data_IF_511237706379
#
_entry.id   IF_511237706379
#
_cell.length_a   1.000
_cell.length_b   1.000
_cell.length_c   1.000
_cell.angle_alpha   90.00
_cell.angle_beta   90.00
_cell.angle_gamma   90.00
#
_symmetry.space_group_name_H-M   'P 1'
#
loop_
_entity.id
_entity.type
_entity.pdbx_description
1 polymer ?
#
# COMPACT_ATOMS: atom_id res chain seq x y z
N UNK A 1 -67.75 11.93 -44.49
CA UNK A 1 -67.92 13.76 -44.67
C UNK A 1 -68.87 14.29 -43.34
N UNK A 2 -67.75 15.47 -42.81
CA UNK A 2 -68.37 16.42 -41.79
C UNK A 2 -66.70 16.33 -40.96
N UNK A 3 -65.89 16.94 -41.24
CA UNK A 3 -65.61 18.48 -40.91
C UNK A 3 -65.03 18.69 -39.57
N UNK A 4 -63.68 19.87 -39.49
CA UNK A 4 -62.74 20.03 -38.86
C UNK A 4 -63.38 21.52 -38.15
N UNK A 5 -62.49 21.65 -36.44
CA UNK A 5 -62.31 22.84 -36.00
C UNK A 5 -63.43 23.55 -35.18
N UNK A 6 -63.53 24.09 -34.29
CA UNK A 6 -62.14 24.09 -33.25
C UNK A 6 -62.94 24.88 -32.09
N UNK A 7 -62.38 24.74 -31.18
CA UNK A 7 -61.98 25.90 -29.84
C UNK A 7 -61.40 25.93 -28.68
N UNK A 8 -60.89 26.32 -27.96
CA UNK A 8 -59.78 26.48 -27.38
C UNK A 8 -59.96 26.37 -25.48
N UNK A 9 -59.68 25.41 -24.49
CA UNK A 9 -59.65 25.85 -23.21
C UNK A 9 -58.11 25.35 -22.75
N UNK A 10 -57.36 26.57 -22.08
CA UNK A 10 -55.83 26.71 -21.85
C UNK A 10 -56.15 26.67 -20.38
N UNK A 11 -54.89 26.27 -19.25
CA UNK A 11 -54.91 26.44 -18.16
C UNK A 11 -55.47 25.05 -16.94
N UNK A 12 -54.45 24.24 -16.67
CA UNK A 12 -53.82 24.67 -15.91
C UNK A 12 -52.68 23.52 -15.60
N UNK A 13 -51.30 23.62 -15.46
CA UNK A 13 -50.45 22.81 -15.28
C UNK A 13 -50.23 21.97 -13.59
N UNK A 14 -50.42 20.84 -13.50
CA UNK A 14 -49.47 20.50 -12.29
C UNK A 14 -48.49 18.93 -12.73
N UNK A 15 -47.52 19.49 -12.49
CA UNK A 15 -45.99 18.93 -12.50
C UNK A 15 -45.70 18.04 -11.29
N UNK A 16 -46.51 16.81 -10.80
CA UNK A 16 -45.94 16.01 -10.27
C UNK A 16 -44.64 15.61 -10.39
N UNK A 17 -43.71 16.52 -9.47
CA UNK A 17 -42.50 15.89 -9.37
C UNK A 17 -42.17 15.18 -8.79
N UNK A 18 -42.14 13.84 -9.22
CA UNK A 18 -41.21 12.52 -9.40
C UNK A 18 -40.09 12.54 -8.40
N UNK A 19 -39.76 12.44 -7.20
CA UNK A 19 -38.60 12.79 -6.78
C UNK A 19 -37.79 11.24 -7.12
N UNK A 20 -36.81 12.00 -7.63
CA UNK A 20 -35.92 11.12 -8.31
C UNK A 20 -34.81 10.84 -7.03
N UNK A 21 -34.72 9.37 -6.53
CA UNK A 21 -33.94 8.92 -5.72
C UNK A 21 -32.85 9.15 -5.96
N UNK A 22 -31.79 9.37 -5.38
CA UNK A 22 -30.07 9.60 -6.16
C UNK A 22 -29.41 8.72 -6.30
N UNK A 23 -29.27 8.35 -7.35
CA UNK A 23 -28.54 7.17 -8.01
C UNK A 23 -27.23 7.14 -6.74
N UNK A 24 -27.05 6.28 -6.54
CA UNK A 24 -25.64 6.05 -6.41
C UNK A 24 -24.70 5.84 -7.17
N UNK A 25 -24.37 6.76 -8.18
CA UNK A 25 -23.21 6.90 -8.79
C UNK A 25 -22.09 6.18 -8.20
N UNK A 26 -21.60 5.31 -8.82
CA UNK A 26 -20.07 4.45 -8.64
C UNK A 26 -19.26 5.72 -8.94
N UNK A 27 -19.35 6.42 -8.28
CA UNK A 27 -18.10 7.78 -7.76
C UNK A 27 -16.33 7.34 -7.96
N UNK A 28 -16.13 5.98 -8.43
CA UNK A 28 -14.99 6.07 -8.42
C UNK A 28 -14.35 5.40 -10.27
N UNK A 29 -15.37 5.29 -11.05
CA UNK A 29 -15.62 5.36 -12.58
C UNK A 29 -15.18 6.73 -13.16
N UNK A 30 -15.76 7.51 -12.23
CA UNK A 30 -15.50 9.19 -12.71
C UNK A 30 -13.79 9.14 -12.57
N UNK A 31 -12.98 9.48 -11.45
CA UNK A 31 -11.94 10.11 -11.43
C UNK A 31 -11.24 9.16 -12.46
N UNK A 32 -10.89 7.91 -12.81
CA UNK A 32 -10.37 7.05 -13.55
C UNK A 32 -10.32 7.80 -14.86
N UNK A 33 -11.37 8.28 -15.42
CA UNK A 33 -11.84 8.95 -16.21
C UNK A 33 -11.07 10.22 -16.66
N UNK A 34 -10.91 10.72 -15.53
CA UNK A 34 -10.04 12.06 -15.39
C UNK A 34 -8.67 12.23 -15.76
N UNK A 35 -7.87 11.14 -15.64
CA UNK A 35 -6.40 10.79 -15.64
C UNK A 35 -6.64 10.24 -16.81
N UNK A 36 -4.84 10.47 -17.13
CA UNK A 36 -4.40 9.97 -19.14
C UNK A 36 -4.48 8.63 -19.00
N UNK A 37 -4.70 8.35 -20.22
CA UNK A 37 -4.85 6.90 -20.53
C UNK A 37 -3.33 6.89 -20.75
N UNK A 38 -2.68 6.20 -19.85
CA UNK A 38 -1.31 5.44 -19.42
C UNK A 38 -1.59 4.11 -19.88
N UNK A 39 -0.50 2.90 -19.96
CA UNK A 39 0.35 1.82 -20.37
C UNK A 39 1.34 1.51 -19.59
N UNK A 40 1.24 0.77 -18.94
CA UNK A 40 3.19 -0.11 -18.60
C UNK A 40 4.65 0.68 -19.74
N UNK A 41 3.78 0.30 -21.03
CA UNK A 41 4.98 0.52 -21.71
C UNK A 41 5.03 1.98 -22.23
N UNK A 42 3.94 2.90 -22.13
CA UNK A 42 4.26 4.61 -21.65
C UNK A 42 4.65 5.36 -20.77
N UNK A 43 4.14 4.70 -19.45
CA UNK A 43 4.44 5.16 -18.30
C UNK A 43 6.28 4.48 -17.44
N UNK A 44 6.91 3.27 -17.96
CA UNK A 44 8.23 3.14 -17.77
C UNK A 44 9.47 3.17 -18.63
N UNK A 45 10.39 4.25 -18.80
CA UNK A 45 11.34 4.09 -19.13
C UNK A 45 11.90 2.85 -19.16
N UNK A 46 12.81 2.90 -20.43
CA UNK A 46 13.76 1.44 -20.50
C UNK A 46 14.65 1.27 -19.13
N UNK A 47 14.42 0.27 -18.57
CA UNK A 47 15.79 0.13 -17.46
C UNK A 47 17.33 -0.56 -17.73
N UNK A 48 18.06 -0.57 -17.65
CA UNK A 48 19.40 -1.05 -17.66
C UNK A 48 19.61 -1.93 -16.16
N UNK A 49 19.99 -3.06 -16.91
CA UNK A 49 20.41 -4.03 -15.54
C UNK A 49 21.82 -3.11 -14.63
N UNK A 50 22.18 -3.35 -13.52
CA UNK A 50 22.85 -2.98 -12.63
C UNK A 50 23.50 -4.00 -11.48
N UNK A 51 24.48 -3.57 -11.12
CA UNK A 51 25.40 -4.15 -9.76
C UNK A 51 24.24 -5.44 -8.85
N UNK A 52 22.77 -4.38 -8.62
CA UNK A 52 22.28 -5.24 -7.82
C UNK A 52 21.13 -5.83 -8.07
N UNK A 53 20.46 -5.42 -9.71
CA UNK A 53 19.53 -6.27 -10.40
C UNK A 53 19.54 -6.27 -11.93
N UNK A 54 18.63 -7.06 -12.39
CA UNK A 54 18.83 -7.68 -13.75
C UNK A 54 16.92 -7.89 -14.06
N UNK A 55 17.06 -7.60 -15.23
CA UNK A 55 15.16 -8.13 -15.47
C UNK A 55 14.86 -9.59 -15.26
N UNK A 56 15.55 -10.34 -15.42
CA UNK A 56 15.72 -11.91 -15.44
C UNK A 56 15.52 -12.29 -14.02
N UNK A 57 15.28 -11.40 -12.59
CA UNK A 57 15.06 -11.62 -11.43
C UNK A 57 13.61 -11.46 -10.83
N UNK A 58 13.27 -11.99 -10.02
CA UNK A 58 12.18 -12.48 -9.95
C UNK A 58 11.49 -10.71 -8.98
N UNK A 59 10.02 -10.36 -9.04
CA UNK A 59 9.78 -8.97 -9.06
C UNK A 59 9.46 -8.74 -7.32
N UNK A 60 9.65 -9.31 -6.54
CA UNK A 60 9.52 -9.49 -5.37
C UNK A 60 10.78 -8.96 -4.80
N UNK A 61 11.98 -9.93 -5.33
CA UNK A 61 13.59 -9.50 -4.85
C UNK A 61 13.38 -8.19 -5.47
N UNK A 62 13.39 -7.75 -6.84
CA UNK A 62 13.43 -6.63 -7.10
C UNK A 62 12.95 -5.43 -7.01
N UNK A 63 11.64 -5.40 -6.18
CA UNK A 63 10.84 -5.00 -5.25
C UNK A 63 11.44 -3.97 -3.79
N UNK A 64 11.93 -5.55 -3.09
CA UNK A 64 12.47 -5.31 -1.97
C UNK A 64 14.13 -4.56 -2.33
N UNK A 65 14.54 -4.73 -3.48
CA UNK A 65 16.43 -4.00 -3.59
C UNK A 65 15.89 -2.67 -3.43
N UNK A 66 14.73 -2.47 -4.84
CA UNK A 66 14.46 -1.44 -5.62
C UNK A 66 13.78 -0.25 -3.78
N UNK A 67 13.03 -0.87 -2.95
CA UNK A 67 12.90 -0.03 -1.51
C UNK A 67 14.26 0.25 -0.28
N UNK A 68 15.17 -1.02 0.00
CA UNK A 68 16.13 -0.37 0.69
C UNK A 68 17.41 0.45 -0.54
N UNK A 69 17.43 0.30 -1.74
CA UNK A 69 18.32 1.02 -2.13
C UNK A 69 18.13 2.64 -2.23
N UNK A 70 16.50 2.80 -2.23
CA UNK A 70 15.93 4.22 -2.15
C UNK A 70 15.78 4.66 -0.60
N UNK A 71 15.63 3.51 0.15
CA UNK A 71 15.88 3.94 1.58
C UNK A 71 17.48 4.37 1.60
N UNK A 72 18.07 4.18 1.40
CA UNK A 72 19.82 4.15 1.58
C UNK A 72 19.98 5.29 0.40
N UNK A 73 19.37 6.16 -0.05
CA UNK A 73 19.76 7.44 -1.23
C UNK A 73 20.04 6.98 -2.77
N UNK A 74 20.25 5.56 -2.64
CA UNK A 74 20.75 5.05 -4.11
C UNK A 74 19.63 5.32 -4.89
N UNK A 75 19.29 6.16 -5.14
CA UNK A 75 17.90 5.98 -5.77
C UNK A 75 18.29 5.98 -7.72
N UNK A 76 19.82 6.10 -8.15
CA UNK A 76 20.04 5.09 -9.76
C UNK A 76 20.01 4.04 -9.57
N UNK A 77 20.75 3.31 -8.93
CA UNK A 77 20.15 2.09 -8.47
C UNK A 77 18.86 1.50 -8.61
N UNK A 78 18.47 1.94 -7.24
CA UNK A 78 16.64 1.96 -7.04
C UNK A 78 15.77 2.31 -8.00
N UNK A 79 16.18 2.83 -9.00
CA UNK A 79 15.49 3.07 -10.20
C UNK A 79 15.26 2.18 -11.10
N UNK A 80 16.24 1.51 -11.81
CA UNK A 80 16.08 0.00 -12.11
C UNK A 80 15.71 -0.78 -11.59
N UNK A 81 15.51 -1.63 -10.86
CA UNK A 81 14.96 -2.15 -9.84
C UNK A 81 13.67 -2.58 -9.75
N UNK A 82 13.59 -1.00 -9.85
CA UNK A 82 12.14 -0.71 -8.96
C UNK A 82 11.29 -0.80 -10.25
N UNK A 83 11.76 -0.13 -11.29
CA UNK A 83 11.52 -0.85 -13.25
C UNK A 83 10.83 -1.91 -13.39
N UNK A 84 12.11 -2.62 -13.52
CA UNK A 84 11.81 -4.18 -12.95
C UNK A 84 10.44 -4.83 -12.44
N UNK A 85 10.48 -4.41 -11.18
CA UNK A 85 9.19 -4.92 -9.93
C UNK A 85 8.28 -4.15 -10.91
N UNK A 86 7.81 -2.95 -11.46
CA UNK A 86 6.73 -2.05 -10.89
C UNK A 86 5.62 -3.00 -12.44
N UNK A 87 5.57 -3.61 -13.01
CA UNK A 87 4.84 -4.68 -13.84
C UNK A 87 4.09 -5.43 -12.94
N UNK A 88 4.74 -5.74 -12.14
CA UNK A 88 4.00 -7.05 -10.60
C UNK A 88 3.63 -6.23 -9.67
N UNK A 89 4.26 -4.75 -9.10
CA UNK A 89 4.14 -3.90 -7.89
C UNK A 89 3.99 -2.70 -8.64
N UNK A 90 2.95 -2.94 -8.06
CA UNK A 90 2.19 -1.00 -8.30
C UNK A 90 2.65 0.02 -7.47
N UNK A 91 3.03 -0.43 -6.00
CA UNK A 91 3.48 0.33 -5.15
C UNK A 91 5.13 0.85 -5.58
N UNK A 92 5.66 -0.15 -6.24
CA UNK A 92 6.90 0.57 -7.20
C UNK A 92 6.78 2.06 -7.80
N UNK A 93 5.39 2.40 -8.23
CA UNK A 93 5.41 3.68 -9.21
C UNK A 93 5.51 4.56 -8.03
N UNK A 94 5.25 4.51 -6.78
CA UNK A 94 5.33 5.43 -5.69
C UNK A 94 6.52 6.06 -5.53
N UNK A 95 7.32 4.96 -5.48
CA UNK A 95 9.48 5.04 -5.13
C UNK A 95 9.59 5.59 -6.34
N UNK A 96 9.16 5.45 -7.67
CA UNK A 96 9.53 5.82 -9.19
C UNK A 96 9.12 7.25 -9.19
N UNK A 97 7.68 7.69 -8.57
CA UNK A 97 7.43 9.72 -8.58
C UNK A 97 8.66 9.85 -7.73
N UNK A 98 8.86 9.24 -6.32
CA UNK A 98 9.44 10.15 -5.71
C UNK A 98 11.21 10.62 -5.88
N UNK A 99 11.24 9.26 -7.04
CA UNK A 99 13.01 9.55 -7.77
C UNK A 99 13.10 10.03 -8.80
N UNK A 100 11.76 10.58 -9.31
CA UNK A 100 11.47 11.39 -10.62
C UNK A 100 11.53 13.25 -10.69
N UNK A 101 10.71 12.63 -9.18
CA UNK A 101 10.75 14.75 -8.64
C UNK A 101 12.47 14.68 -7.79
N UNK A 102 13.49 14.10 -8.19
CA UNK A 102 14.82 14.36 -7.77
C UNK A 102 15.95 14.29 -8.62
N UNK A 103 15.17 14.16 -10.32
CA UNK A 103 16.25 13.94 -11.72
C UNK A 103 16.62 15.33 -11.73
N UNK A 104 18.05 15.31 -11.17
CA UNK A 104 18.52 16.56 -11.71
C UNK A 104 18.93 16.95 -13.38
N UNK A 105 18.28 15.94 -14.07
CA UNK A 105 18.59 15.61 -15.27
C UNK A 105 17.89 16.29 -16.41
N UNK A 106 16.80 16.28 -15.57
CA UNK A 106 15.28 16.71 -16.11
C UNK A 106 14.75 18.26 -15.72
N UNK A 107 14.34 19.03 -16.75
CA UNK A 107 13.84 20.04 -16.51
C UNK A 107 12.72 19.80 -15.16
N UNK A 108 12.20 20.98 -14.59
CA UNK A 108 11.19 20.93 -13.52
C UNK A 108 9.68 19.97 -14.14
N UNK A 109 9.64 20.85 -15.61
CA UNK A 109 8.50 20.59 -16.30
C UNK A 109 8.35 18.74 -16.89
N UNK A 110 9.64 18.14 -17.01
CA UNK A 110 9.79 16.71 -17.28
C UNK A 110 9.42 16.27 -16.20
N UNK A 111 9.90 16.74 -14.89
CA UNK A 111 10.06 15.87 -13.60
C UNK A 111 8.75 15.82 -13.32
N UNK A 112 7.68 16.93 -13.33
CA UNK A 112 6.64 17.25 -12.59
C UNK A 112 5.68 16.25 -13.41
N UNK A 113 5.68 16.16 -15.01
CA UNK A 113 4.99 15.68 -15.98
C UNK A 113 4.94 13.86 -15.37
N UNK A 114 6.36 13.15 -15.01
CA UNK A 114 7.40 11.86 -15.33
C UNK A 114 6.28 11.67 -13.78
N UNK A 115 6.92 12.46 -12.78
CA UNK A 115 6.16 12.15 -11.57
C UNK A 115 4.11 11.87 -11.47
N UNK A 116 3.92 12.56 -12.51
CA UNK A 116 2.38 13.16 -11.97
C UNK A 116 1.93 11.31 -13.00
N UNK A 117 2.74 11.11 -13.93
CA UNK A 117 2.12 9.50 -14.66
C UNK A 117 2.48 8.79 -13.77
N UNK A 118 3.57 8.35 -13.04
CA UNK A 118 3.75 7.64 -12.11
C UNK A 118 2.71 7.48 -11.23
N UNK A 119 2.20 8.22 -10.71
CA UNK A 119 1.11 8.50 -9.52
C UNK A 119 -0.03 8.29 -10.19
N UNK A 120 -0.50 8.71 -11.16
CA UNK A 120 -1.83 8.72 -12.28
C UNK A 120 -1.99 7.02 -12.33
N UNK A 121 -0.55 6.46 -13.17
CA UNK A 121 -0.75 5.02 -13.66
C UNK A 121 -1.08 4.23 -12.01
N UNK A 122 -0.89 4.33 -11.42
CA UNK A 122 -0.69 3.40 -10.18
C UNK A 122 -1.71 3.82 -9.29
N UNK A 123 -2.78 4.81 -9.33
CA UNK A 123 -4.06 5.55 -8.95
C UNK A 123 -4.76 4.61 -9.47
N UNK A 124 -4.92 4.55 -10.68
CA UNK A 124 -6.15 3.80 -11.74
C UNK A 124 -5.85 2.42 -11.73
N UNK A 125 -4.80 1.78 -11.13
CA UNK A 125 -4.56 0.38 -10.15
C UNK A 125 -5.25 0.05 -9.35
N UNK A 126 -5.64 1.31 -8.51
CA UNK A 126 -6.27 1.27 -7.15
C UNK A 126 -5.21 1.00 -5.93
N UNK A 127 -3.87 1.85 -5.98
CA UNK A 127 -2.92 1.84 -5.09
C UNK A 127 -3.56 2.81 -4.15
N UNK A 128 -3.51 2.45 -3.41
CA UNK A 128 -3.87 3.59 -2.08
C UNK A 128 -2.52 5.01 -1.61
N UNK A 129 -1.75 4.34 -1.95
CA UNK A 129 -0.60 5.53 -1.91
C UNK A 129 -0.46 6.74 -2.91
N UNK A 130 -0.42 6.16 -4.13
CA UNK A 130 -0.60 6.69 -5.45
C UNK A 130 -2.10 7.71 -5.44
N UNK A 131 -3.49 6.94 -4.80
CA UNK A 131 -4.30 8.20 -4.65
C UNK A 131 -4.72 8.76 -3.70
N UNK A 132 -3.67 8.59 -2.38
CA UNK A 132 -3.35 9.61 -1.49
C UNK A 132 -2.47 10.35 -2.33
N UNK A 133 -1.58 10.22 -3.06
CA UNK A 133 -0.68 11.60 -4.26
C UNK A 133 -1.79 11.96 -4.83
N UNK A 134 -2.50 11.53 -5.99
CA UNK A 134 -3.48 12.53 -6.09
C UNK A 134 -4.08 13.42 -5.56
N UNK A 135 -5.04 13.02 -4.41
CA UNK A 135 -5.50 13.84 -3.10
C UNK A 135 -4.40 15.24 -3.06
N UNK A 136 -2.97 15.08 -2.97
CA UNK A 136 -2.07 16.20 -2.70
C UNK A 136 -1.62 17.28 -3.65
N UNK A 137 -1.89 16.51 -4.71
CA UNK A 137 -1.71 16.81 -6.34
C UNK A 137 -2.44 17.87 -6.54
N UNK A 138 -3.80 17.56 -6.36
CA UNK A 138 -5.21 18.09 -6.34
C UNK A 138 -5.35 18.95 -5.14
N UNK A 139 -5.18 18.79 -3.99
CA UNK A 139 -5.34 20.19 -3.01
C UNK A 139 -4.81 21.15 -3.00
N UNK A 140 -3.40 21.46 -3.33
CA UNK A 140 -2.38 22.28 -3.67
C UNK A 140 -2.37 22.53 -4.82
N UNK A 141 -2.27 21.86 -6.20
CA UNK A 141 -2.42 22.18 -7.41
C UNK A 141 -0.89 22.51 -7.78
N UNK A 142 -0.12 20.82 -8.03
CA UNK A 142 1.49 20.64 -8.87
C UNK A 142 1.51 19.93 -10.06
N UNK A 143 2.51 19.97 -10.22
CA UNK A 143 3.04 18.65 -11.58
C UNK A 143 1.83 18.70 -12.49
N UNK A 144 1.84 20.08 -13.09
CA UNK A 144 0.84 20.96 -14.02
C UNK A 144 -0.10 20.64 -14.01
N UNK A 145 -0.75 20.56 -12.66
CA UNK A 145 -2.36 20.51 -12.74
C UNK A 145 -2.96 21.03 -11.69
N UNK A 146 -4.20 22.32 -11.97
CA UNK A 146 -4.73 23.21 -11.23
C UNK A 146 -5.24 22.44 -10.05
N UNK A 147 -4.93 23.37 -9.21
CA UNK A 147 -5.72 22.84 -7.68
C UNK A 147 -7.09 22.98 -7.49
N UNK A 148 -7.65 21.93 -7.35
CA UNK A 148 -9.27 21.44 -7.57
C UNK A 148 -9.34 20.40 -6.10
N UNK A 149 -10.20 21.14 -5.15
CA UNK A 149 -10.37 20.54 -3.91
C UNK A 149 -11.57 19.61 -3.56
N UNK A 150 -12.48 20.12 -4.67
CA UNK A 150 -13.47 18.51 -4.74
C UNK A 150 -12.85 17.67 -5.33
N UNK A 151 -11.96 17.62 -6.19
CA UNK A 151 -11.43 16.24 -7.39
C UNK A 151 -10.75 16.01 -6.01
N UNK A 152 -9.93 16.50 -5.11
CA UNK A 152 -8.62 15.98 -4.03
C UNK A 152 -9.40 15.44 -2.99
N UNK A 153 -10.89 15.46 -2.64
CA UNK A 153 -11.34 15.25 -1.71
C UNK A 153 -12.42 13.55 -2.32
N UNK A 154 -12.17 13.90 -3.29
CA UNK A 154 -12.93 12.69 -3.78
C UNK A 154 -11.59 11.02 -4.12
N UNK A 155 -10.53 11.60 -4.08
CA UNK A 155 -9.24 10.66 -4.02
C UNK A 155 -8.76 10.58 -2.70
N UNK A 156 -8.91 11.14 -1.69
CA UNK A 156 -8.95 11.04 -0.52
C UNK A 156 -9.95 9.98 -0.30
N UNK A 157 -10.91 10.54 -0.21
CA UNK A 157 -11.95 9.30 0.25
C UNK A 157 -12.18 7.99 -0.69
N UNK A 158 -11.48 7.83 -2.11
CA UNK A 158 -11.27 7.03 -2.51
C UNK A 158 -9.98 5.82 -2.10
N UNK A 159 -8.60 6.60 -1.13
CA UNK A 159 -7.77 5.87 -0.87
C UNK A 159 -7.85 5.59 0.75
N UNK A 160 -9.23 5.90 1.20
CA UNK A 160 -9.15 5.86 2.68
C UNK A 160 -10.32 4.70 2.73
N UNK A 161 -11.00 4.24 1.44
CA UNK A 161 -11.56 3.06 1.29
C UNK A 161 -10.74 1.97 0.64
N UNK A 162 -9.81 2.07 0.46
CA UNK A 162 -8.71 1.32 0.26
C UNK A 162 -7.47 0.96 1.09
N UNK A 163 -7.78 1.86 2.51
CA UNK A 163 -7.40 1.05 3.13
C UNK A 163 -6.10 1.94 4.21
N UNK A 164 -5.88 3.08 3.45
CA UNK A 164 -4.92 3.71 3.88
C UNK A 164 -4.98 4.49 5.16
N UNK A 165 -4.77 4.39 6.13
CA UNK A 165 -5.33 4.90 7.89
C UNK A 165 -4.78 6.21 7.33
N UNK A 166 -3.90 6.87 6.58
CA UNK A 166 -3.78 8.44 7.20
C UNK A 166 -4.57 8.84 6.08
N UNK A 167 -5.23 8.19 5.38
CA UNK A 167 -6.17 9.38 4.69
C UNK A 167 -7.67 8.76 4.99
N UNK A 168 -7.89 7.86 6.06
CA UNK A 168 -9.00 7.62 7.15
C UNK A 168 -9.01 8.77 8.43
N UNK A 169 -7.88 8.83 8.73
CA UNK A 169 -7.33 10.02 9.63
C UNK A 169 -7.57 11.35 9.25
N UNK A 170 -7.44 11.70 8.11
CA UNK A 170 -7.48 13.04 7.61
C UNK A 170 -8.79 13.25 6.81
N UNK A 171 -9.70 12.26 6.72
CA UNK A 171 -11.17 12.58 6.36
C UNK A 171 -12.00 12.57 7.93
N UNK A 172 -11.41 12.17 8.85
CA UNK A 172 -11.97 12.12 10.15
C UNK A 172 -11.66 13.43 10.58
N UNK A 173 -10.65 14.44 10.13
CA UNK A 173 -10.01 15.79 11.16
C UNK A 173 -11.15 16.45 9.80
N UNK A 174 -11.11 16.47 8.82
CA UNK A 174 -11.53 17.30 7.32
C UNK A 174 -12.96 16.78 8.13
N UNK A 175 -13.76 16.11 7.75
CA UNK A 175 -15.21 16.52 8.16
C UNK A 175 -15.13 16.76 9.85
N UNK A 176 -14.53 16.83 10.58
CA UNK A 176 -14.92 17.84 12.03
C UNK A 176 -14.82 19.00 11.83
N UNK A 177 -13.66 19.61 10.82
CA UNK A 177 -12.92 20.82 10.20
C UNK A 177 -14.53 21.65 9.43
N UNK A 178 -15.15 20.62 8.88
CA UNK A 178 -16.19 21.17 7.85
C UNK A 178 -17.41 20.86 8.44
N UNK A 179 -17.71 20.80 9.97
CA UNK A 179 -19.03 20.41 10.87
C UNK A 179 -19.48 19.38 10.77
N UNK A 180 -19.20 18.64 10.07
CA UNK A 180 -19.97 17.61 9.35
C UNK A 180 -19.51 16.46 10.71
N UNK A 181 -20.07 16.40 11.65
CA UNK A 181 -19.88 15.66 13.09
C UNK A 181 -20.10 13.89 12.68
N UNK A 182 -20.89 13.85 11.61
CA UNK A 182 -21.45 12.00 11.50
C UNK A 182 -20.56 11.63 10.76
N UNK A 183 -19.96 12.40 9.73
CA UNK A 183 -18.92 11.64 9.12
C UNK A 183 -17.61 11.70 9.62
N UNK A 184 -17.19 12.59 10.32
CA UNK A 184 -16.33 12.90 11.36
C UNK A 184 -15.76 11.68 12.36
N UNK A 185 -16.93 11.12 12.89
CA UNK A 185 -17.31 10.24 13.97
C UNK A 185 -17.64 8.94 13.05
N UNK A 186 -17.97 8.58 11.87
CA UNK A 186 -17.85 7.59 11.30
C UNK A 186 -16.68 7.17 10.78
N UNK A 187 -15.71 7.71 9.91
CA UNK A 187 -14.34 7.89 9.85
C UNK A 187 -13.28 7.56 11.16
N UNK A 188 -13.31 7.94 11.75
CA UNK A 188 -12.52 7.85 13.46
C UNK A 188 -12.85 6.59 13.84
N UNK A 189 -14.13 5.75 13.93
CA UNK A 189 -14.69 4.39 14.10
C UNK A 189 -13.76 3.50 12.76
N UNK A 190 -13.87 3.80 12.28
CA UNK A 190 -12.78 3.17 11.02
C UNK A 190 -11.30 3.14 11.46
N UNK A 191 -11.03 4.12 12.01
CA UNK A 191 -9.60 4.06 12.39
C UNK A 191 -9.40 3.31 13.62
N UNK A 192 -10.44 3.48 14.50
CA UNK A 192 -10.25 2.49 15.74
C UNK A 192 -9.98 3.53 17.11
N UNK A 193 -9.11 2.62 17.92
CA UNK A 193 -8.86 2.67 19.18
C UNK A 193 -7.55 4.01 19.23
N UNK A 194 -7.04 4.79 17.81
CA UNK A 194 -6.36 5.60 17.60
C UNK A 194 -7.07 6.79 17.89
N UNK A 195 -8.70 6.89 17.82
CA UNK A 195 -9.25 7.76 17.54
C UNK A 195 -9.88 7.72 18.78
N UNK A 196 -10.08 6.67 19.79
CA UNK A 196 -10.76 6.82 21.00
C UNK A 196 -11.64 8.26 22.08
N UNK A 197 -10.11 9.13 21.78
CA UNK A 197 -10.97 10.46 22.32
C UNK A 197 -11.47 11.25 21.30
N UNK A 198 -10.96 11.11 20.04
CA UNK A 198 -11.56 12.16 19.49
C UNK A 198 -13.21 11.37 18.97
N UNK A 199 -13.30 10.87 19.00
CA UNK A 199 -15.13 9.54 19.04
C UNK A 199 -15.83 10.16 20.64
N UNK A 200 -15.27 10.14 21.79
CA UNK A 200 -15.89 10.37 22.76
C UNK A 200 -16.16 11.83 23.13
N UNK A 201 -15.17 12.83 22.24
CA UNK A 201 -15.55 14.13 21.95
C UNK A 201 -16.34 14.81 21.29
N UNK A 202 -16.46 13.92 19.90
CA UNK A 202 -17.58 13.90 19.15
C UNK A 202 -19.40 13.68 19.42
N UNK A 203 -19.39 12.74 20.00
CA UNK A 203 -20.31 12.12 20.69
C UNK A 203 -20.73 12.68 21.96
N UNK A 204 -20.32 13.70 22.83
CA UNK A 204 -20.50 14.71 23.34
C UNK A 204 -21.19 15.89 22.87
N UNK A 205 -20.97 16.41 21.50
CA UNK A 205 -21.57 17.36 20.80
C UNK A 205 -22.70 17.21 19.77
N UNK A 206 -22.56 16.19 19.74
CA UNK A 206 -23.98 15.46 18.58
C UNK A 206 -25.47 15.31 18.68
N UNK A 207 -25.80 15.57 18.45
CA UNK A 207 -27.25 15.05 18.77
C UNK A 207 -27.96 13.59 18.34
N UNK A 208 -29.19 13.10 19.00
CA UNK A 208 -29.65 11.90 18.71
C UNK A 208 -29.54 11.68 16.83
N UNK A 209 -30.12 12.55 16.14
CA UNK A 209 -29.91 12.46 14.61
C UNK A 209 -28.56 12.38 13.63
N UNK A 210 -27.72 13.17 14.30
CA UNK A 210 -26.57 13.07 14.11
C UNK A 210 -26.18 11.76 14.45
N UNK A 211 -25.94 11.14 15.57
CA UNK A 211 -25.34 9.65 16.08
C UNK A 211 -26.10 8.70 14.83
N UNK A 212 -27.14 8.84 14.92
CA UNK A 212 -27.80 8.15 14.21
C UNK A 212 -27.31 7.98 12.62
N UNK A 213 -26.98 9.04 11.80
CA UNK A 213 -26.61 8.94 10.65
C UNK A 213 -24.79 8.45 10.66
N UNK A 214 -24.21 8.87 11.88
CA UNK A 214 -23.36 8.39 12.12
C UNK A 214 -23.15 6.76 11.56
N UNK A 215 -23.88 6.01 12.82
CA UNK A 215 -23.97 4.76 12.47
C UNK A 215 -24.20 3.94 11.19
N UNK A 216 -25.39 4.68 10.51
CA UNK A 216 -25.64 3.95 9.32
C UNK A 216 -24.39 4.36 8.05
N UNK A 217 -23.63 5.20 7.99
CA UNK A 217 -22.42 5.69 7.78
C UNK A 217 -21.21 4.62 7.65
N UNK A 218 -20.78 4.60 9.52
CA UNK A 218 -20.33 3.69 9.34
C UNK A 218 -20.48 2.18 9.10
N UNK A 219 -21.82 1.67 9.19
CA UNK A 219 -22.41 0.14 8.96
C UNK A 219 -21.87 0.26 7.42
N UNK A 220 -22.33 1.08 6.21
CA UNK A 220 -22.01 1.45 5.56
C UNK A 220 -19.92 1.40 4.66
N UNK A 221 -19.56 1.98 5.89
CA UNK A 221 -17.70 1.49 5.50
C UNK A 221 -16.94 0.86 5.84
N UNK A 222 -17.68 0.30 7.01
CA UNK A 222 -17.45 -1.24 7.44
C UNK A 222 -17.61 -2.52 6.21
N UNK A 223 -18.31 -2.12 4.80
CA UNK A 223 -18.88 -3.52 4.19
C UNK A 223 -17.85 -2.90 3.18
N UNK A 224 -17.25 -1.36 3.21
CA UNK A 224 -16.56 -0.87 1.69
C UNK A 224 -15.42 -0.45 1.83
N UNK A 225 -14.78 -0.03 3.31
CA UNK A 225 -13.47 0.17 3.52
C UNK A 225 -13.04 -1.77 3.18
N UNK A 226 -11.49 -1.26 2.51
CA UNK A 226 -10.62 -2.64 2.50
C UNK A 226 -10.19 -2.73 4.11
N UNK A 227 -10.20 -4.28 4.85
CA UNK A 227 -10.13 -4.38 5.72
C UNK A 227 -8.66 -4.10 6.46
N UNK A 228 -8.38 -3.99 7.72
CA UNK A 228 -7.26 -4.20 8.05
C UNK A 228 -6.55 -5.24 8.22
N UNK A 229 -7.17 -6.88 8.07
CA UNK A 229 -6.44 -7.86 7.68
C UNK A 229 -6.75 -7.58 6.41
N UNK A 230 -6.78 -7.19 5.26
CA UNK A 230 -6.64 -7.00 3.94
C UNK A 230 -5.18 -6.68 3.45
N UNK A 231 -5.23 -5.18 4.52
CA UNK A 231 -4.24 -4.20 4.35
C UNK A 231 -2.89 -4.91 4.89
N UNK A 232 -2.87 -6.04 5.74
CA UNK A 232 -2.18 -6.43 6.22
C UNK A 232 -1.55 -7.66 5.60
N UNK A 233 -2.32 -8.28 5.21
CA UNK A 233 -1.76 -9.34 3.83
C UNK A 233 -0.88 -8.79 2.88
N UNK A 234 -1.70 -7.73 2.23
CA UNK A 234 -0.62 -7.07 1.04
C UNK A 234 0.15 -5.89 1.65
N UNK A 235 0.47 -5.26 3.12
CA UNK A 235 1.90 -5.51 4.03
C UNK A 235 3.52 -6.38 3.74
N UNK A 236 2.48 -7.81 4.28
CA UNK A 236 2.93 -8.88 4.72
C UNK A 236 3.35 -9.54 2.89
N UNK A 237 3.27 -8.96 1.93
CA UNK A 237 3.76 -9.80 0.81
C UNK A 237 5.12 -8.72 0.42
N UNK A 238 4.57 -7.43 0.71
CA UNK A 238 6.01 -6.45 0.81
C UNK A 238 6.99 -7.05 1.56
N UNK A 239 6.89 -7.77 2.70
CA UNK A 239 8.06 -8.02 3.56
C UNK A 239 8.23 -8.85 3.25
N UNK A 240 7.72 -9.74 2.62
CA UNK A 240 8.28 -10.85 1.77
C UNK A 240 9.15 -10.91 0.60
N UNK A 241 8.95 -9.70 -0.26
CA UNK A 241 9.70 -9.08 -0.98
C UNK A 241 10.93 -8.40 -0.35
N UNK A 242 10.77 -7.72 0.78
CA UNK A 242 12.07 -7.33 1.59
C UNK A 242 13.09 -8.08 2.27
N UNK A 243 12.46 -9.21 2.72
CA UNK A 243 13.26 -10.30 3.91
C UNK A 243 14.01 -11.01 2.25
N UNK A 244 13.35 -11.39 1.33
CA UNK A 244 13.87 -12.11 0.07
C UNK A 244 15.23 -11.28 -0.54
N UNK A 245 14.72 -9.83 -0.65
CA UNK A 245 15.98 -8.81 -1.15
C UNK A 245 16.97 -8.99 -0.24
N UNK A 246 16.49 -8.82 1.10
CA UNK A 246 18.17 -9.44 2.07
C UNK A 246 18.89 -9.87 2.46
N UNK A 247 18.20 -11.14 2.08
CA UNK A 247 18.20 -12.30 1.86
C UNK A 247 19.56 -12.45 0.82
N UNK A 248 18.93 -12.39 -0.66
CA UNK A 248 19.69 -12.29 -1.83
C UNK A 248 20.65 -11.42 -1.77
N UNK A 249 21.02 -10.33 -1.32
CA UNK A 249 22.23 -9.25 -1.13
C UNK A 249 23.33 -10.03 -0.05
N UNK A 250 22.92 -10.11 0.44
CA UNK A 250 23.67 -10.52 1.94
C UNK A 250 23.96 -12.69 1.98
N UNK A 251 23.51 -12.95 1.62
CA UNK A 251 23.23 -14.78 1.76
C UNK A 251 22.74 -15.66 0.59
N UNK A 252 22.63 -15.10 -0.68
CA UNK A 252 21.98 -15.65 -1.86
C UNK A 252 22.41 -17.46 -1.52
N UNK A 253 23.05 -18.06 -0.83
CA UNK A 253 23.24 -19.27 -1.17
C UNK A 253 21.74 -19.71 -0.25
N UNK A 254 21.40 -19.29 0.63
CA UNK A 254 20.11 -19.47 1.47
C UNK A 254 19.23 -19.82 0.40
N UNK A 255 18.89 -18.67 -0.66
CA UNK A 255 17.55 -19.25 -1.23
C UNK A 255 17.77 -20.00 -2.67
N UNK A 256 19.26 -20.45 -2.72
CA UNK A 256 19.78 -21.28 -3.91
C UNK A 256 18.75 -22.32 -4.46
N UNK A 257 18.66 -22.43 -5.30
CA UNK A 257 17.80 -23.87 -5.93
C UNK A 257 16.12 -24.18 -5.42
N UNK A 258 15.70 -22.42 -5.10
CA UNK A 258 14.29 -22.55 -4.78
C UNK A 258 13.60 -21.68 -5.96
N UNK A 259 12.68 -22.25 -6.66
CA UNK A 259 11.75 -21.44 -7.33
C UNK A 259 11.00 -20.21 -6.50
N UNK A 260 10.80 -19.54 -7.23
CA UNK A 260 9.30 -18.67 -6.83
C UNK A 260 8.75 -18.57 -5.81
N UNK A 261 7.66 -19.58 -6.44
CA UNK A 261 6.79 -20.03 -5.60
C UNK A 261 7.44 -20.27 -4.01
N UNK A 262 7.98 -21.15 -4.41
CA UNK A 262 9.06 -21.86 -2.87
C UNK A 262 9.56 -20.99 -2.11
N UNK A 263 10.41 -20.53 -2.67
CA UNK A 263 10.84 -18.99 -2.05
C UNK A 263 9.92 -18.25 -1.04
N UNK A 264 9.08 -17.98 -2.13
CA UNK A 264 7.76 -16.81 -1.31
C UNK A 264 7.37 -17.74 0.09
N UNK A 265 6.73 -18.83 -0.46
CA UNK A 265 6.22 -19.72 0.78
C UNK A 265 7.04 -19.89 2.09
N UNK A 266 8.70 -20.41 1.78
CA UNK A 266 9.53 -20.25 2.78
C UNK A 266 9.47 -18.66 3.56
N UNK A 267 9.39 -17.75 3.05
CA UNK A 267 9.54 -16.64 3.46
C UNK A 267 8.64 -16.41 4.26
N UNK A 268 7.71 -16.30 3.59
CA UNK A 268 6.18 -16.49 4.75
C UNK A 268 6.10 -16.95 5.60
N UNK A 269 5.81 -18.40 5.60
CA UNK A 269 6.20 -18.92 6.82
C UNK A 269 6.96 -18.82 8.21
N UNK A 270 8.37 -18.75 7.55
CA UNK A 270 9.50 -18.60 8.73
C UNK A 270 8.96 -17.11 9.15
N UNK A 271 8.35 -15.87 8.49
CA UNK A 271 8.44 -14.57 9.15
C UNK A 271 7.34 -14.79 9.79
N UNK A 272 6.25 -15.83 9.59
CA UNK A 272 5.20 -15.64 10.41
C UNK A 272 5.44 -16.49 12.39
N UNK A 273 6.58 -17.45 11.82
CA UNK A 273 7.12 -18.53 12.77
C UNK A 273 8.15 -17.40 13.70
N UNK A 274 9.09 -16.90 12.81
CA UNK A 274 9.75 -15.87 13.76
C UNK A 274 8.96 -14.74 14.55
N UNK A 275 7.63 -14.11 14.43
CA UNK A 275 7.06 -12.74 14.63
C UNK A 275 6.02 -13.38 15.83
N UNK A 276 5.97 -14.60 15.97
CA UNK A 276 4.93 -15.54 17.19
C UNK A 276 5.94 -15.38 18.18
N UNK A 277 7.37 -15.44 18.31
CA UNK A 277 8.06 -15.73 19.16
C UNK A 277 8.47 -14.55 19.83
N UNK A 278 8.36 -14.72 21.63
CA UNK A 278 8.09 -13.70 22.29
C UNK A 278 9.90 -12.48 22.67
N UNK A 279 10.53 -13.05 21.60
CA UNK A 279 11.78 -12.67 21.88
C UNK A 279 12.80 -11.80 20.58
N UNK A 280 11.25 -11.66 19.68
CA UNK A 280 11.80 -11.35 18.57
C UNK A 280 11.26 -10.22 18.33
N UNK A 281 11.56 -8.87 17.74
CA UNK A 281 11.85 -7.97 18.34
C UNK A 281 12.04 -6.96 17.37
N UNK A 282 12.94 -7.08 16.47
CA UNK A 282 13.41 -6.88 15.22
C UNK A 282 13.33 -7.67 13.93
N UNK A 283 13.84 -6.67 12.59
CA UNK A 283 13.68 -7.04 11.21
C UNK A 283 14.99 -8.14 11.58
N UNK A 284 15.97 -7.82 11.87
CA UNK A 284 17.23 -8.31 11.81
C UNK A 284 16.92 -9.56 12.26
N UNK A 285 16.35 -9.95 13.52
CA UNK A 285 16.57 -11.41 14.32
C UNK A 285 15.39 -12.04 13.76
N UNK A 286 14.05 -11.58 12.44
CA UNK A 286 13.65 -12.21 12.04
C UNK A 286 13.91 -12.86 10.96
N UNK A 287 15.10 -11.99 9.89
CA UNK A 287 15.73 -12.34 8.82
C UNK A 287 16.84 -13.94 9.32
N UNK A 288 17.48 -13.01 10.87
CA UNK A 288 18.71 -14.28 11.08
C UNK A 288 17.54 -15.80 11.38
N UNK A 289 16.52 -15.32 11.88
CA UNK A 289 15.60 -17.15 11.94
C UNK A 289 15.69 -17.72 10.68
N UNK A 290 15.47 -16.77 9.30
CA UNK A 290 15.02 -17.83 8.06
C UNK A 290 16.37 -17.82 7.99
N UNK A 291 17.69 -17.68 8.11
CA UNK A 291 18.82 -17.80 7.39
C UNK A 291 19.32 -18.88 7.84
N UNK A 292 19.08 -18.83 9.79
CA UNK A 292 19.86 -19.97 10.23
C UNK A 292 18.32 -21.26 9.97
N UNK A 293 17.11 -21.45 9.77
CA UNK A 293 16.44 -22.20 9.27
C UNK A 293 16.82 -22.71 8.16
N UNK A 294 16.42 -22.06 7.20
CA UNK A 294 17.42 -22.36 6.18
C UNK A 294 18.43 -23.34 5.70
N UNK A 295 19.64 -22.66 6.32
CA UNK A 295 20.68 -23.57 6.43
C UNK A 295 20.65 -25.18 7.29
N UNK A 296 19.68 -25.07 7.87
CA UNK A 296 19.43 -26.48 8.88
C UNK A 296 18.63 -27.20 7.68
N UNK A 297 17.52 -26.94 7.09
CA UNK A 297 16.33 -27.37 6.31
C UNK A 297 17.93 -28.21 5.22
N UNK A 298 18.65 -27.18 4.82
CA UNK A 298 19.40 -27.90 3.35
C UNK A 298 20.32 -28.81 3.66
N UNK A 299 20.44 -28.90 5.30
CA UNK A 299 21.34 -30.27 5.70
C UNK A 299 20.14 -31.77 6.27
N UNK A 300 19.40 -31.04 6.59
CA UNK A 300 17.99 -32.20 7.36
C UNK A 300 16.50 -31.75 6.72
N UNK A 301 16.05 -32.37 5.75
CA UNK A 301 14.87 -31.97 5.60
C UNK A 301 13.66 -32.29 6.16
N UNK A 302 13.21 -30.92 6.77
CA UNK A 302 12.33 -30.77 8.26
C UNK A 302 12.64 -30.23 9.24
N UNK A 303 14.41 -30.12 9.44
CA UNK A 303 15.18 -29.32 10.45
C UNK A 303 14.44 -28.21 10.75
N UNK A 304 14.13 -28.39 12.82
CA UNK A 304 13.34 -27.27 13.63
C UNK A 304 14.37 -26.86 14.14
N UNK A 305 15.10 -25.39 14.14
CA UNK A 305 15.94 -24.69 14.90
C UNK A 305 15.67 -24.56 16.07
N UNK A 306 14.17 -24.29 16.25
CA UNK A 306 13.98 -23.77 17.78
C UNK A 306 13.82 -25.39 18.49
N UNK A 307 14.09 -26.42 18.14
CA UNK A 307 14.64 -27.46 18.86
C UNK A 307 16.20 -27.32 19.67
N UNK A 308 16.62 -26.59 19.14
CA UNK A 308 18.43 -26.75 19.64
C UNK A 308 18.27 -25.18 20.55
N UNK A 309 18.38 -25.55 21.54
CA UNK A 309 18.25 -24.24 22.40
C UNK A 309 19.65 -23.68 22.35
N UNK A 310 20.81 -23.71 21.45
CA UNK A 310 21.89 -22.98 21.38
C UNK A 310 21.72 -22.11 20.21
N UNK A 311 20.98 -22.82 19.09
CA UNK A 311 20.31 -21.15 18.25
C UNK A 311 19.05 -20.35 18.36
N UNK A 312 18.66 -20.52 19.45
CA UNK A 312 17.90 -20.40 20.18
C UNK A 312 18.14 -18.65 21.09
N UNK A 313 19.03 -19.61 21.91
CA UNK A 313 20.27 -18.80 22.37
C UNK A 313 20.61 -17.61 21.59
N UNK A 314 21.19 -17.85 20.24
CA UNK A 314 21.91 -16.99 19.40
C UNK A 314 20.54 -15.85 18.79
N UNK A 315 19.25 -16.47 18.52
CA UNK A 315 18.07 -15.73 18.20
C UNK A 315 17.59 -14.86 19.37
N UNK A 316 18.17 -14.91 20.74
CA UNK A 316 18.08 -14.13 21.71
C UNK A 316 18.79 -12.83 21.83
N UNK A 317 19.52 -13.17 21.31
CA UNK A 317 20.97 -12.51 21.89
C UNK A 317 20.64 -11.21 21.11
N UNK A 318 20.93 -10.02 21.64
CA UNK A 318 20.49 -8.23 21.26
C UNK A 318 21.54 -7.37 21.05
N UNK A 319 22.55 -8.59 21.54
CA UNK A 319 23.83 -8.26 21.79
C UNK A 319 24.82 -8.39 20.55
N UNK A 320 24.75 -9.30 20.06
CA UNK A 320 25.35 -9.95 18.58
C UNK A 320 24.87 -9.41 17.57
N UNK A 321 25.45 -8.72 16.72
CA UNK A 321 25.31 -8.04 15.35
C UNK A 321 24.82 -9.44 14.43
N UNK A 322 24.39 -9.23 13.11
CA UNK A 322 23.77 -10.41 12.78
C UNK A 322 25.15 -11.24 12.11
N UNK A 323 25.90 -10.81 11.97
CA UNK A 323 26.88 -11.59 11.07
C UNK A 323 27.85 -12.51 12.13
N UNK A 324 28.17 -12.19 13.36
CA UNK A 324 29.02 -12.49 14.59
C UNK A 324 27.18 -13.87 15.23
N UNK A 325 25.99 -13.95 15.19
CA UNK A 325 25.15 -14.45 15.12
C UNK A 325 25.23 -15.65 14.10
N UNK A 326 25.05 -15.24 13.18
CA UNK A 326 25.74 -16.03 12.13
C UNK A 326 26.04 -17.09 11.88
N UNK A 327 27.61 -16.54 12.08
CA UNK A 327 28.90 -17.04 12.49
C UNK A 327 29.12 -17.82 13.70
N UNK A 328 28.47 -17.86 14.16
CA UNK A 328 28.27 -18.69 15.37
C UNK A 328 27.58 -20.09 15.47
N UNK A 329 26.10 -19.55 14.38
CA UNK A 329 25.33 -20.50 14.19
C UNK A 329 25.72 -21.76 13.33
N UNK A 330 26.62 -21.39 12.63
CA UNK A 330 26.87 -22.57 11.24
C UNK A 330 27.68 -23.53 11.79
N UNK A 331 28.71 -23.48 12.65
CA UNK A 331 29.09 -24.53 13.50
C UNK A 331 28.16 -25.67 14.11
N UNK A 332 26.83 -24.66 15.01
CA UNK A 332 26.21 -25.52 15.77
C UNK A 332 25.44 -26.13 14.70
N UNK A 333 24.78 -25.54 13.34
CA UNK A 333 24.30 -26.01 12.99
C UNK A 333 24.63 -27.47 11.91
N UNK A 334 25.97 -27.23 11.29
CA UNK A 334 26.71 -28.40 11.10
C UNK A 334 27.12 -29.22 11.71
N UNK A 335 27.08 -29.25 13.08
CA UNK A 335 27.22 -30.44 14.41
C UNK A 335 26.49 -31.34 14.29
N UNK A 336 24.78 -30.45 14.48
CA UNK A 336 23.62 -30.97 15.11
C UNK A 336 22.69 -31.55 13.83
N UNK A 337 22.71 -31.03 12.43
CA UNK A 337 22.07 -31.71 11.39
C UNK A 337 22.85 -32.07 10.04
N UNK A 338 24.25 -32.34 10.45
CA UNK A 338 24.75 -33.19 9.54
C UNK A 338 25.08 -34.84 9.99
#
# INVERSE_FOLDING_TARGET
MRHFHCLPVVFSALMLGCASTPEQHDTTADLNATLPKLTLKTVLPPAQANSYCTAQMDSDILYGLGMQLFNANDTANAKSCLIFAAPEHNRAFCYLSLIADRDQEKSQAERDQESFNYIAYAASQNDWCAEYGMWRIYQIGSKGVERDPERAKRWLERSALHGYGESQSALAYRYEADEDLASSLAWSRIVGDDHAEQQEQLRQKMDAKQLDSSDKLYESLQKRVISKEAMYAEAREEDIGRYSATIHLNDPEVLQGMETEQRRDFIRQAMFTALELPYVETREQVTLYMVLSRRAQMLEPGADILQNPQLVALLQNTELSFEQADADARRIIEDTYR
#
